data_IF_673065622198
#
_entry.id   IF_673065622198
#
_cell.length_a   1.000
_cell.length_b   1.000
_cell.length_c   1.000
_cell.angle_alpha   90.00
_cell.angle_beta   90.00
_cell.angle_gamma   90.00
#
_symmetry.space_group_name_H-M   'P 1'
#
loop_
_entity.id
_entity.type
_entity.pdbx_description
1 polymer ?
#
# COMPACT_ATOMS: atom_id res chain seq x y z
N UNK A 1 -16.67 -33.32 -10.11
CA UNK A 1 -16.08 -33.33 -11.70
C UNK A 1 -16.17 -31.32 -11.01
N UNK A 2 -14.75 -31.24 -11.07
CA UNK A 2 -14.48 -29.47 -11.01
C UNK A 2 -14.30 -29.74 -9.04
N UNK A 3 -13.25 -30.66 -8.55
CA UNK A 3 -12.13 -30.12 -7.91
C UNK A 3 -11.20 -29.22 -8.70
N UNK A 4 -10.10 -29.20 -8.03
CA UNK A 4 -8.68 -28.98 -7.70
C UNK A 4 -8.60 -27.70 -8.67
N UNK A 5 -8.39 -26.19 -8.45
CA UNK A 5 -7.74 -25.27 -8.43
C UNK A 5 -7.08 -24.33 -6.99
N UNK A 6 -7.59 -24.83 -6.13
CA UNK A 6 -6.64 -24.26 -4.54
C UNK A 6 -5.74 -24.58 -3.91
N UNK A 7 -4.95 -25.82 -4.39
CA UNK A 7 -3.87 -26.21 -3.41
C UNK A 7 -2.46 -26.64 -4.31
N UNK A 8 -1.11 -25.85 -3.99
CA UNK A 8 -0.37 -26.46 -4.87
C UNK A 8 0.82 -25.59 -5.58
N UNK A 9 1.38 -24.22 -5.18
CA UNK A 9 3.05 -23.82 -5.67
C UNK A 9 3.77 -24.30 -4.69
N UNK A 10 4.24 -25.50 -4.89
CA UNK A 10 5.35 -25.91 -4.60
C UNK A 10 5.95 -25.50 -2.75
N UNK A 11 5.74 -27.04 -2.34
CA UNK A 11 7.12 -26.97 -1.09
C UNK A 11 8.09 -28.11 -1.79
N UNK A 12 9.21 -28.16 -1.10
CA UNK A 12 9.99 -29.31 -0.52
C UNK A 12 11.65 -28.48 -0.81
N UNK A 13 12.11 -29.56 0.41
CA UNK A 13 13.63 -29.23 0.94
C UNK A 13 14.31 -28.22 2.21
N UNK A 14 14.76 -28.65 2.77
CA UNK A 14 15.11 -30.09 3.08
C UNK A 14 15.11 -30.56 5.10
N UNK A 15 14.86 -31.47 5.16
CA UNK A 15 14.93 -32.08 7.41
C UNK A 15 16.03 -32.58 7.49
N UNK A 16 16.41 -32.31 8.99
CA UNK A 16 17.48 -32.72 9.80
C UNK A 16 18.64 -32.34 10.10
N UNK A 17 19.29 -31.73 11.13
CA UNK A 17 20.77 -31.15 11.39
C UNK A 17 20.44 -30.31 11.70
N UNK A 18 20.65 -30.22 13.59
CA UNK A 18 20.66 -28.88 14.54
C UNK A 18 21.97 -28.11 13.99
N UNK A 19 21.21 -27.29 13.50
CA UNK A 19 22.24 -25.77 12.98
C UNK A 19 21.42 -24.65 13.40
N UNK A 20 22.32 -24.02 15.03
CA UNK A 20 21.32 -22.59 14.75
C UNK A 20 22.16 -21.81 14.04
N UNK A 21 21.00 -21.96 13.06
CA UNK A 21 21.54 -20.46 11.86
C UNK A 21 20.53 -19.04 12.35
N UNK A 22 21.71 -18.42 12.71
CA UNK A 22 20.99 -16.65 13.26
C UNK A 22 21.09 -15.98 11.44
N UNK A 23 19.43 -16.47 11.19
CA UNK A 23 19.50 -16.15 9.96
C UNK A 23 18.79 -14.39 10.38
N UNK A 24 19.66 -13.76 10.41
CA UNK A 24 19.79 -12.25 10.00
C UNK A 24 18.77 -12.15 8.02
N UNK A 25 17.72 -12.28 7.75
CA UNK A 25 16.93 -11.78 6.89
C UNK A 25 17.04 -10.19 7.14
N UNK A 26 18.18 -9.28 6.35
CA UNK A 26 17.98 -8.30 6.18
C UNK A 26 16.96 -7.82 4.99
N UNK A 27 16.26 -7.83 5.06
CA UNK A 27 14.71 -6.91 4.42
C UNK A 27 15.10 -5.57 4.05
N UNK A 28 15.19 -5.24 3.03
CA UNK A 28 15.51 -3.80 2.82
C UNK A 28 14.48 -3.30 2.26
N UNK A 29 13.94 -2.01 3.11
CA UNK A 29 13.16 -0.60 2.65
C UNK A 29 13.87 0.02 1.38
N UNK A 30 13.33 0.36 0.76
CA UNK A 30 13.73 1.34 -0.15
C UNK A 30 12.35 2.51 -0.19
N UNK A 31 13.42 3.87 -0.65
CA UNK A 31 13.08 4.98 -0.64
C UNK A 31 13.39 5.26 -2.17
N UNK A 32 12.49 5.88 -2.73
CA UNK A 32 12.31 6.85 -3.80
C UNK A 32 12.64 8.02 -3.91
N UNK A 33 13.73 8.98 -3.98
CA UNK A 33 13.88 10.10 -5.00
C UNK A 33 12.77 10.15 -5.76
N UNK A 34 11.60 10.57 -6.18
CA UNK A 34 10.93 11.03 -7.00
C UNK A 34 12.19 12.01 -8.41
N UNK A 35 12.77 10.93 -8.56
CA UNK A 35 13.77 11.80 -10.09
C UNK A 35 12.96 12.27 -11.31
N UNK A 36 13.06 13.85 -11.71
CA UNK A 36 12.65 14.05 -12.64
C UNK A 36 12.10 13.99 -13.77
N UNK A 37 12.04 12.82 -13.82
CA UNK A 37 11.83 11.53 -15.40
C UNK A 37 10.55 10.61 -14.95
N UNK A 38 10.04 10.59 -13.22
CA UNK A 38 9.38 9.43 -12.61
C UNK A 38 8.27 9.94 -11.81
N UNK A 39 7.47 11.19 -12.50
CA UNK A 39 6.72 12.17 -11.74
C UNK A 39 5.81 11.45 -10.83
N UNK A 40 4.87 11.89 -9.62
CA UNK A 40 3.98 11.66 -8.77
C UNK A 40 2.48 12.26 -10.10
N UNK A 41 2.08 10.87 -10.46
CA UNK A 41 0.13 11.37 -10.82
C UNK A 41 -0.40 11.42 -10.15
N UNK A 42 -1.55 12.25 -9.50
CA UNK A 42 -2.27 11.80 -8.50
C UNK A 42 -3.62 12.52 -9.12
N UNK A 43 -4.29 11.60 -8.69
CA UNK A 43 -6.14 12.04 -9.11
C UNK A 43 -6.83 12.34 -8.42
N UNK A 44 -7.66 13.83 -8.19
CA UNK A 44 -8.16 14.63 -7.31
C UNK A 44 -7.40 14.76 -6.29
N UNK A 45 -7.85 15.12 -5.00
CA UNK A 45 -6.85 16.23 -3.79
C UNK A 45 -7.69 15.47 -2.78
N UNK A 46 -6.92 15.21 -1.64
CA UNK A 46 -7.24 14.73 -0.28
C UNK A 46 -8.33 15.90 0.20
N UNK A 47 -8.24 17.07 0.43
CA UNK A 47 -9.38 18.10 0.68
C UNK A 47 -10.39 18.35 -0.39
N UNK A 48 -10.53 17.58 -1.29
CA UNK A 48 -11.68 17.13 -1.65
C UNK A 48 -12.45 15.59 -0.95
N UNK A 49 -11.37 14.51 -1.23
CA UNK A 49 -11.92 13.33 -0.81
C UNK A 49 -12.37 13.78 0.82
N UNK A 50 -11.91 14.36 1.82
CA UNK A 50 -12.61 14.82 3.01
C UNK A 50 -14.10 15.35 2.88
N UNK A 51 -14.57 15.89 2.16
CA UNK A 51 -15.48 16.59 1.71
C UNK A 51 -16.47 15.68 1.22
N UNK A 52 -16.21 13.78 0.88
CA UNK A 52 -17.21 13.20 0.26
C UNK A 52 -16.80 12.93 -1.14
N UNK A 53 -16.37 13.54 -2.19
CA UNK A 53 -16.15 13.75 -3.23
C UNK A 53 -15.16 12.31 -4.11
N UNK A 54 -16.55 11.16 -3.67
CA UNK A 54 -16.40 9.75 -3.85
C UNK A 54 -16.65 9.23 -5.43
N UNK A 55 -17.21 10.55 -6.33
CA UNK A 55 -17.51 9.93 -7.49
C UNK A 55 -16.46 9.59 -8.71
N UNK A 56 -16.19 8.34 -9.39
CA UNK A 56 -15.27 8.13 -10.32
C UNK A 56 -14.78 9.23 -11.47
N UNK A 57 -13.46 9.34 -11.00
CA UNK A 57 -12.31 10.50 -11.69
C UNK A 57 -11.59 9.88 -12.95
N UNK A 58 -10.97 8.49 -12.60
CA UNK A 58 -10.26 8.00 -14.03
C UNK A 58 -11.13 6.17 -13.63
N UNK A 59 -10.52 5.33 -14.30
CA UNK A 59 -10.41 3.75 -14.02
C UNK A 59 -9.28 3.34 -13.67
N UNK A 60 -9.58 1.91 -13.26
CA UNK A 60 -8.49 0.99 -12.95
C UNK A 60 -7.60 0.82 -14.45
N UNK A 61 -7.84 0.68 -15.40
CA UNK A 61 -7.15 0.54 -16.63
C UNK A 61 -6.00 2.01 -17.33
N UNK A 62 -7.25 3.15 -17.21
CA UNK A 62 -6.71 3.98 -16.96
C UNK A 62 -5.54 4.72 -16.46
N UNK A 63 -5.74 4.53 -14.78
CA UNK A 63 -4.84 4.99 -13.81
C UNK A 63 -3.62 3.67 -13.93
N UNK A 64 -3.60 2.72 -14.35
CA UNK A 64 -2.71 1.39 -14.44
C UNK A 64 -1.14 1.38 -15.45
N UNK A 65 -1.85 2.78 -16.79
CA UNK A 65 -1.04 3.65 -17.54
C UNK A 65 0.07 4.45 -17.07
N UNK A 66 -0.39 4.74 -16.02
CA UNK A 66 0.20 6.58 -15.03
C UNK A 66 1.64 5.95 -13.95
N UNK A 67 1.46 4.65 -13.64
CA UNK A 67 2.60 4.21 -12.40
C UNK A 67 2.27 3.17 -12.27
N UNK A 68 3.06 2.08 -11.75
CA UNK A 68 3.13 0.79 -11.52
C UNK A 68 3.01 0.85 -9.90
N UNK A 69 2.99 2.15 -9.01
CA UNK A 69 3.19 2.17 -7.30
C UNK A 69 2.73 3.06 -6.73
N UNK A 70 1.17 2.80 -5.80
CA UNK A 70 0.32 3.53 -5.26
C UNK A 70 -0.43 3.58 -3.91
N UNK A 71 -1.17 4.48 -4.22
CA UNK A 71 -2.27 4.14 -2.80
C UNK A 71 -3.11 5.13 -3.06
N UNK A 72 -4.48 4.73 -2.86
CA UNK A 72 -5.53 5.54 -3.55
C UNK A 72 -7.15 5.06 -2.77
N UNK A 73 -8.54 5.23 -3.01
CA UNK A 73 -9.69 4.81 -2.80
C UNK A 73 -10.37 4.66 -4.36
N UNK A 74 -11.04 3.29 -4.00
CA UNK A 74 -11.91 3.82 -4.91
C UNK A 74 -13.68 4.42 -5.21
N UNK A 75 -14.30 4.65 -6.34
CA UNK A 75 -15.70 5.30 -6.29
C UNK A 75 -16.31 4.83 -5.07
N UNK A 76 -17.04 5.39 -4.54
CA UNK A 76 -17.59 5.29 -3.22
C UNK A 76 -17.23 5.24 -2.33
N UNK A 77 -15.55 4.98 -2.06
CA UNK A 77 -14.82 4.48 -0.88
C UNK A 77 -14.96 2.86 -0.76
N UNK A 78 -15.24 2.45 -1.44
CA UNK A 78 -15.26 0.70 -1.90
C UNK A 78 -13.96 0.02 -1.29
N UNK A 79 -13.22 0.20 0.00
CA UNK A 79 -12.03 -0.34 0.13
C UNK A 79 -10.97 0.96 0.48
N UNK A 80 -9.86 -0.38 0.74
CA UNK A 80 -8.67 0.81 0.15
C UNK A 80 -8.03 0.22 -1.49
N UNK A 81 -7.24 1.11 -2.19
CA UNK A 81 -6.61 0.73 -2.96
C UNK A 81 -5.18 0.74 -2.68
N UNK A 82 -4.52 0.06 -3.13
CA UNK A 82 -3.24 -0.09 -3.30
C UNK A 82 -2.31 -1.03 -4.52
N UNK A 83 -1.45 0.20 -5.25
CA UNK A 83 -0.94 -0.96 -6.43
C UNK A 83 0.25 -0.85 -6.40
N UNK A 84 0.98 -2.19 -6.49
CA UNK A 84 2.50 -2.65 -6.16
C UNK A 84 2.73 -3.95 -7.83
N UNK A 85 3.77 -3.29 -8.43
CA UNK A 85 4.66 -4.14 -9.40
C UNK A 85 3.48 -4.05 -10.35
N UNK A 86 2.73 -2.81 -10.79
CA UNK A 86 1.76 -2.48 -12.02
C UNK A 86 0.23 -3.25 -11.64
N UNK A 87 0.36 -3.81 -10.60
CA UNK A 87 -1.41 -4.84 -10.24
C UNK A 87 -1.85 -3.54 -9.27
N UNK A 88 -2.97 -3.36 -9.53
CA UNK A 88 -3.68 -2.72 -8.76
C UNK A 88 -4.96 -3.80 -7.72
N UNK A 89 -4.85 -3.49 -6.81
CA UNK A 89 -5.61 -4.54 -5.55
C UNK A 89 -6.56 -3.83 -4.72
N UNK A 90 -7.57 -4.30 -4.79
CA UNK A 90 -8.84 -3.39 -3.57
C UNK A 90 -8.80 -4.77 -2.06
N UNK A 91 -8.75 -3.89 -1.31
CA UNK A 91 -8.84 -4.73 0.15
C UNK A 91 -10.72 -4.04 0.28
N UNK A 92 -11.33 -4.57 0.19
CA UNK A 92 -12.61 -4.63 0.74
C UNK A 92 -12.95 -4.89 2.22
N UNK A 93 -13.97 -4.20 3.04
CA UNK A 93 -13.97 -3.85 4.31
C UNK A 93 -14.06 -5.36 5.20
N UNK A 94 -14.43 -5.87 3.90
CA UNK A 94 -14.46 -7.59 5.07
C UNK A 94 -12.57 -8.35 5.03
N UNK A 95 -12.14 -7.32 4.40
CA UNK A 95 -10.87 -7.99 4.21
C UNK A 95 -10.12 -9.23 3.11
N UNK A 96 -10.89 -8.87 3.09
CA UNK A 96 -10.62 -9.65 1.13
C UNK A 96 -10.27 -8.97 0.20
N UNK A 97 -9.00 -9.24 -0.51
CA UNK A 97 -8.40 -8.51 -1.73
C UNK A 97 -8.54 -9.20 -3.18
N UNK A 98 -8.83 -8.09 -3.38
CA UNK A 98 -9.17 -8.51 -5.27
C UNK A 98 -8.10 -7.71 -5.96
N UNK A 99 -8.26 -7.91 -7.65
CA UNK A 99 -7.91 -7.25 -8.26
C UNK A 99 -9.48 -6.73 -8.97
N UNK A 100 -9.53 -5.21 -8.98
CA UNK A 100 -10.73 -4.70 -9.75
C UNK A 100 -10.92 -5.32 -11.15
N UNK A 101 -12.23 -5.23 -11.92
CA UNK A 101 -11.98 -4.84 -13.52
C UNK A 101 -11.55 -3.37 -13.53
N UNK A 102 -10.81 -3.23 -15.25
CA UNK A 102 -10.73 -2.35 -15.56
C UNK A 102 -11.17 -1.24 -15.55
N UNK A 103 -12.67 -1.39 -15.92
CA UNK A 103 -13.53 0.06 -16.01
C UNK A 103 -13.74 0.06 -14.89
N UNK A 104 -13.53 -0.43 -13.53
CA UNK A 104 -13.87 0.38 -11.78
C UNK A 104 -13.88 1.66 -11.87
N UNK A 105 -13.95 2.40 -11.13
CA UNK A 105 -13.70 3.93 -10.77
C UNK A 105 -12.92 3.78 -9.30
N UNK A 106 -12.02 4.86 -9.95
CA UNK A 106 -11.22 5.09 -8.96
C UNK A 106 -11.65 6.56 -8.66
N UNK A 107 -11.50 7.41 -7.11
CA UNK A 107 -12.17 8.72 -6.41
C UNK A 107 -10.68 9.15 -5.83
N UNK A 108 -10.05 8.32 -6.02
CA UNK A 108 -8.59 9.48 -5.52
C UNK A 108 -7.44 8.34 -5.43
N UNK A 109 -6.11 8.46 -5.84
CA UNK A 109 -4.73 8.07 -6.22
C UNK A 109 -4.15 8.91 -6.27
N UNK A 110 -2.72 8.35 -5.68
CA UNK A 110 -1.50 8.77 -5.95
C UNK A 110 -0.08 7.49 -6.81
N UNK A 111 -0.05 7.88 -7.48
CA UNK A 111 1.48 6.57 -7.90
C UNK A 111 2.29 7.04 -9.46
N UNK A 112 3.17 6.29 -9.07
CA UNK A 112 4.37 6.67 -9.53
C UNK A 112 4.98 5.87 -10.22
N UNK A 113 5.95 5.65 -11.56
CA UNK A 113 7.28 4.81 -11.84
C UNK A 113 7.75 4.29 -10.87
N UNK A 114 7.50 3.48 -10.10
CA UNK A 114 8.56 3.08 -8.93
C UNK A 114 9.85 2.66 -9.13
N UNK A 115 11.10 3.70 -9.47
CA UNK A 115 12.03 3.39 -9.64
C UNK A 115 13.10 3.84 -8.47
N UNK A 116 13.88 2.74 -7.87
CA UNK A 116 14.23 2.47 -6.47
C UNK A 116 15.82 2.96 -6.75
N UNK A 117 16.00 4.30 -6.19
CA UNK A 117 17.09 4.99 -5.94
C UNK A 117 17.85 4.41 -5.08
N UNK A 118 17.49 4.12 -3.65
CA UNK A 118 18.57 3.90 -2.74
C UNK A 118 17.50 3.40 -2.08
N UNK A 119 18.47 2.53 -1.08
CA UNK A 119 17.87 1.53 0.17
C UNK A 119 18.59 2.00 1.74
N UNK A 120 18.31 1.66 3.10
CA UNK A 120 18.61 1.65 4.29
C UNK A 120 17.80 0.70 4.86
N UNK A 121 19.00 -0.27 5.64
CA UNK A 121 18.53 -1.17 6.33
C UNK A 121 17.59 -0.83 7.91
N UNK A 122 16.69 -1.38 8.01
CA UNK A 122 15.89 -0.89 9.77
C UNK A 122 16.43 -1.74 10.52
N UNK A 123 16.73 -1.36 11.25
CA UNK A 123 17.93 -2.56 12.40
C UNK A 123 16.80 -2.87 13.24
N UNK A 124 16.66 -3.80 13.74
CA UNK A 124 15.84 -4.17 15.03
C UNK A 124 14.68 -3.92 14.87
N UNK A 125 13.95 -4.16 16.13
CA UNK A 125 12.44 -3.98 16.43
C UNK A 125 12.02 -2.58 16.02
N UNK A 126 11.39 -2.05 15.15
CA UNK A 126 10.88 -0.33 15.05
C UNK A 126 8.96 -0.66 15.17
N UNK A 127 9.29 0.52 15.56
CA UNK A 127 7.29 1.04 15.52
C UNK A 127 7.45 2.03 14.35
N UNK A 128 5.49 2.22 14.24
CA UNK A 128 5.41 3.29 13.04
C UNK A 128 6.41 4.64 13.20
N UNK A 129 6.70 5.42 14.55
CA UNK A 129 7.26 6.65 15.08
C UNK A 129 8.48 6.52 15.07
N UNK A 130 9.48 5.43 15.15
CA UNK A 130 10.93 4.85 14.89
C UNK A 130 10.93 4.46 13.63
N UNK A 131 9.96 3.98 12.72
CA UNK A 131 10.43 4.06 11.29
C UNK A 131 10.14 5.71 10.57
N UNK A 132 8.85 6.53 11.30
CA UNK A 132 9.00 7.61 10.42
C UNK A 132 10.49 8.95 10.82
N UNK A 133 10.96 8.67 12.01
CA UNK A 133 12.10 9.02 12.37
C UNK A 133 13.51 8.69 11.69
N UNK A 134 13.61 7.38 11.29
CA UNK A 134 14.37 6.92 10.50
C UNK A 134 14.48 7.16 8.98
N UNK A 135 13.13 7.44 8.57
CA UNK A 135 12.95 8.25 7.00
C UNK A 135 13.13 9.48 6.93
N UNK A 136 12.76 10.26 7.90
CA UNK A 136 13.09 11.57 8.19
C UNK A 136 14.71 11.80 8.31
N UNK A 137 15.40 11.36 8.97
CA UNK A 137 17.27 11.01 9.06
C UNK A 137 17.39 11.25 7.61
N UNK A 138 16.69 10.47 6.74
CA UNK A 138 17.28 10.30 5.32
C UNK A 138 17.20 10.47 4.44
N UNK A 139 16.10 11.24 4.38
CA UNK A 139 15.38 12.28 2.80
C UNK A 139 16.89 13.35 2.76
N UNK A 140 16.85 13.53 1.46
CA UNK A 140 17.73 14.60 1.55
C UNK A 140 17.03 15.99 1.64
N UNK A 141 16.12 16.34 0.88
CA UNK A 141 15.28 17.20 1.47
C UNK A 141 14.06 16.78 2.15
N UNK A 142 13.69 18.13 3.39
CA UNK A 142 12.27 17.93 4.30
C UNK A 142 11.23 18.71 3.38
N UNK A 143 11.39 18.84 1.70
CA UNK A 143 10.45 19.70 1.00
C UNK A 143 10.73 18.71 -0.40
N UNK A 144 10.59 17.42 -0.78
CA UNK A 144 10.46 16.33 -1.40
C UNK A 144 9.33 15.51 -1.33
N UNK A 145 8.85 15.03 -2.23
CA UNK A 145 7.69 13.91 -2.12
C UNK A 145 8.19 12.80 -2.47
N UNK A 146 8.10 11.71 -1.94
CA UNK A 146 9.29 10.58 -1.59
C UNK A 146 8.42 9.02 -1.65
N UNK A 147 8.52 8.61 -2.43
CA UNK A 147 7.44 6.86 -2.72
C UNK A 147 8.25 5.84 -1.50
N UNK A 148 7.83 5.44 -0.50
CA UNK A 148 8.16 4.65 0.15
C UNK A 148 7.41 3.34 0.22
N UNK A 149 9.00 2.27 0.13
CA UNK A 149 8.38 0.37 0.06
C UNK A 149 9.36 0.11 1.13
N UNK A 150 8.79 -0.62 1.82
CA UNK A 150 8.86 -1.13 3.55
C UNK A 150 8.91 -2.99 3.14
N UNK A 151 9.53 -3.40 3.22
CA UNK A 151 9.42 -4.71 2.57
C UNK A 151 9.90 -5.32 4.31
N UNK A 152 9.35 -6.01 4.78
CA UNK A 152 9.48 -6.84 6.59
C UNK A 152 8.72 -7.94 6.90
N UNK A 153 9.40 -8.40 8.23
CA UNK A 153 9.12 -8.96 9.06
C UNK A 153 7.97 -8.44 10.32
N UNK A 154 6.39 -8.07 10.12
CA UNK A 154 5.73 -7.66 11.03
C UNK A 154 5.17 -8.30 12.24
N UNK A 155 5.72 -8.39 13.97
CA UNK A 155 5.16 -8.77 14.61
C UNK A 155 4.10 -8.73 14.64
N UNK A 156 3.81 -7.09 14.73
CA UNK A 156 2.06 -6.24 14.93
C UNK A 156 2.10 -5.35 13.73
N UNK A 157 0.78 -5.63 12.95
CA UNK A 157 -0.06 -4.63 11.84
C UNK A 157 -1.41 -4.66 12.16
N UNK A 158 -1.90 -2.76 12.48
CA UNK A 158 -3.41 -2.35 12.26
C UNK A 158 -3.41 -1.94 11.23
N UNK A 159 -4.30 -2.96 10.36
CA UNK A 159 -4.28 -2.00 9.16
C UNK A 159 -6.52 -1.70 9.54
N UNK A 160 -6.55 -0.81 7.86
CA UNK A 160 -8.59 -0.36 8.15
C UNK A 160 -8.46 -0.65 6.97
N UNK A 161 -9.64 -0.92 6.85
CA UNK A 161 -10.37 -0.67 5.46
C UNK A 161 -11.96 0.21 5.68
N UNK A 162 -12.31 1.04 4.63
CA UNK A 162 -13.37 1.14 4.52
C UNK A 162 -14.83 0.88 4.16
N UNK A 163 -16.00 0.78 4.66
CA UNK A 163 -17.07 0.33 4.00
C UNK A 163 -17.30 1.14 2.74
N UNK A 164 -17.88 0.58 1.68
CA UNK A 164 -18.84 1.46 0.51
C UNK A 164 -19.72 2.25 0.82
N UNK A 165 -19.92 3.55 0.09
CA UNK A 165 -20.60 4.72 0.67
C UNK A 165 -21.95 4.29 -0.55
N UNK A 166 -22.57 4.98 -0.01
CA UNK A 166 -24.05 5.56 -0.60
C UNK A 166 -24.66 7.16 -1.14
N UNK A 167 -25.31 7.43 -2.26
CA UNK A 167 -25.04 9.20 -2.15
C UNK A 167 -26.74 9.24 -1.02
N UNK A 168 -26.16 10.45 -0.93
CA UNK A 168 -25.11 11.49 -0.77
C UNK A 168 -23.86 11.16 0.56
N UNK A 169 -23.09 11.19 -0.43
CA UNK A 169 -21.68 10.81 0.46
C UNK A 169 -21.22 11.63 1.41
N UNK A 170 -21.03 11.08 2.67
CA UNK A 170 -20.49 11.65 3.60
C UNK A 170 -19.40 12.22 3.61
N UNK A 171 -19.11 12.96 4.77
CA UNK A 171 -17.62 13.48 4.95
C UNK A 171 -16.59 12.11 5.58
N UNK A 172 -14.86 11.98 5.32
CA UNK A 172 -14.57 11.02 5.57
C UNK A 172 -14.37 10.77 6.96
N UNK A 173 -14.45 11.34 7.86
CA UNK A 173 -14.21 11.23 9.44
C UNK A 173 -15.33 10.33 9.62
N UNK A 174 -16.06 10.69 9.20
CA UNK A 174 -17.81 10.02 9.07
C UNK A 174 -17.41 8.72 8.92
N UNK A 175 -17.17 8.25 7.58
CA UNK A 175 -16.48 7.10 6.83
C UNK A 175 -15.59 6.67 7.76
N UNK A 176 -14.43 7.20 7.72
CA UNK A 176 -12.92 6.27 9.05
C UNK A 176 -13.91 6.14 10.39
N UNK A 177 -14.99 6.82 10.72
CA UNK A 177 -15.86 6.21 12.27
C UNK A 177 -16.46 4.83 12.28
N UNK A 178 -16.47 4.23 10.77
CA UNK A 178 -17.03 3.04 11.09
C UNK A 178 -16.04 1.89 9.35
N UNK A 179 -14.85 2.34 9.99
CA UNK A 179 -13.65 1.37 9.19
C UNK A 179 -13.64 0.16 9.77
N UNK A 180 -13.43 -0.98 9.11
CA UNK A 180 -12.98 -1.94 9.45
C UNK A 180 -11.76 -2.31 9.81
N UNK A 181 -11.33 -2.90 11.14
CA UNK A 181 -9.72 -2.80 11.52
C UNK A 181 -9.49 -3.82 12.07
N UNK A 182 -8.41 -4.74 10.91
CA UNK A 182 -7.81 -5.60 10.92
C UNK A 182 -6.52 -5.64 11.57
N UNK A 183 -6.00 -7.11 12.83
CA UNK A 183 -4.97 -7.16 13.56
C UNK A 183 -4.30 -8.47 13.27
N UNK A 184 -3.16 -8.03 12.42
CA UNK A 184 -2.44 -9.14 11.63
C UNK A 184 -1.08 -9.25 12.67
N UNK A 185 -0.40 -10.47 13.17
CA UNK A 185 0.59 -10.92 13.80
C UNK A 185 1.48 -11.75 13.34
N UNK A 186 2.56 -11.32 13.65
CA UNK A 186 4.11 -12.32 12.65
C UNK A 186 4.21 -12.44 11.14
N UNK A 187 3.38 -11.35 10.19
CA UNK A 187 2.58 -11.38 8.92
C UNK A 187 4.13 -10.94 8.40
N UNK A 188 4.62 -10.94 7.36
CA UNK A 188 5.60 -11.20 6.32
C UNK A 188 4.70 -10.09 5.04
N UNK A 189 5.60 -8.91 4.90
CA UNK A 189 4.64 -8.00 3.73
C UNK A 189 5.95 -7.21 3.27
N UNK A 190 4.56 -6.38 2.26
CA UNK A 190 5.32 -4.74 1.97
C UNK A 190 4.38 -3.73 2.30
N UNK A 191 4.79 -2.36 2.91
CA UNK A 191 4.17 -1.49 2.79
C UNK A 191 4.46 -0.55 1.97
N UNK A 192 3.82 -0.01 1.27
CA UNK A 192 3.36 0.97 0.19
C UNK A 192 2.48 2.50 0.26
N UNK A 193 3.67 3.42 0.19
CA UNK A 193 2.92 4.51 0.55
C UNK A 193 4.21 5.78 0.15
N UNK A 194 3.62 7.21 0.81
CA UNK A 194 4.36 7.94 -0.12
C UNK A 194 4.63 9.07 1.48
N UNK A 195 5.73 9.89 1.17
CA UNK A 195 5.87 11.20 2.34
C UNK A 195 5.54 12.36 1.27
N UNK A 196 4.99 12.76 2.04
CA UNK A 196 4.70 14.25 1.50
C UNK A 196 5.07 15.60 2.32
N UNK A 197 5.90 17.15 2.00
CA UNK A 197 6.19 17.75 2.95
C UNK A 197 4.84 18.89 2.99
N UNK A 198 5.32 19.62 4.64
CA UNK A 198 4.61 20.18 5.10
C UNK A 198 3.56 21.49 4.81
#
# INVERSE_FOLDING_TARGET
MRDDMQTHFVKMLIRYGSIFLLAFFVVQPCIGEILKDDPLYQVNTFANLEKGAYNRVITVDEMADKGDFGVGGFEHMDGELLQMNGTIYQITSDGVVHTPRGDTGIAFMNTVRFNPVWSIPISGPANLSRLEETLKKTFPSDNQIYALRVDGIFSEMKIRSLPVQDEPYPVLSTVVANQSIFNLTNTTGTITGFWFPA
#
